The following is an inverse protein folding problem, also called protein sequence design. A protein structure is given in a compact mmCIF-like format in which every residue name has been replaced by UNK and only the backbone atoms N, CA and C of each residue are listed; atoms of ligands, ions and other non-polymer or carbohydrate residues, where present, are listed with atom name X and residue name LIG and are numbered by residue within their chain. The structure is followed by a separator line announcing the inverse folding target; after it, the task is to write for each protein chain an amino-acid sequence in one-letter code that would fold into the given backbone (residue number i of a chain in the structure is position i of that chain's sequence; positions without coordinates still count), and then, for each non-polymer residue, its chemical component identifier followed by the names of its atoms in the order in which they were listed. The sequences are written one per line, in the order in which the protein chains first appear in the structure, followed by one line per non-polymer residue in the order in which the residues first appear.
data_IF_247762746785
#
_entry.id   IF_247762746785
#
_cell.length_a   1.000
_cell.length_b   1.000
_cell.length_c   1.000
_cell.angle_alpha   90.00
_cell.angle_beta   90.00
_cell.angle_gamma   90.00
#
_symmetry.space_group_name_H-M   'P 1'
#
loop_
_entity.id
_entity.type
_entity.pdbx_description
1 polymer ?
#
# COMPACT_ATOMS: atom_id res chain seq x y z
N UNK A 1 32.32 17.27 9.51
CA UNK A 1 30.57 16.96 9.00
C UNK A 1 29.70 18.14 9.40
N UNK A 2 29.00 18.90 8.93
CA UNK A 2 28.35 20.35 9.21
C UNK A 2 26.61 19.67 9.64
N UNK A 3 26.82 20.00 11.26
CA UNK A 3 25.63 19.38 11.99
C UNK A 3 24.19 19.99 11.32
N UNK A 4 23.73 19.30 10.33
CA UNK A 4 22.28 19.54 9.67
C UNK A 4 21.14 19.96 10.69
N UNK A 5 20.45 21.28 10.10
CA UNK A 5 19.63 21.48 11.36
C UNK A 5 18.27 20.75 11.53
N UNK A 6 17.63 20.71 12.83
CA UNK A 6 16.49 19.79 13.00
C UNK A 6 15.65 19.92 11.58
N UNK A 7 14.95 20.90 11.10
CA UNK A 7 13.98 21.43 10.07
C UNK A 7 14.88 20.66 9.18
N UNK A 8 15.98 20.80 8.51
CA UNK A 8 16.36 19.93 6.84
C UNK A 8 16.72 18.70 7.03
N UNK A 9 17.06 17.90 8.74
CA UNK A 9 16.82 16.68 8.63
C UNK A 9 15.16 16.33 8.55
N UNK A 10 14.55 17.15 8.86
CA UNK A 10 12.96 16.55 8.78
C UNK A 10 12.01 16.33 7.34
N UNK A 11 12.72 17.94 6.62
CA UNK A 11 12.32 18.14 4.73
C UNK A 11 13.31 16.84 3.93
N UNK A 12 14.65 16.61 4.33
CA UNK A 12 15.10 15.40 4.03
C UNK A 12 14.29 14.06 3.73
N UNK A 13 13.65 14.07 5.28
CA UNK A 13 13.11 12.79 6.08
C UNK A 13 11.51 12.52 5.11
N UNK A 14 11.03 13.17 4.35
CA UNK A 14 10.04 13.91 4.50
C UNK A 14 10.14 13.45 2.64
N UNK A 15 11.32 13.75 2.09
CA UNK A 15 11.75 13.81 0.55
C UNK A 15 11.66 12.45 0.35
N UNK A 16 12.80 11.83 0.83
CA UNK A 16 13.33 10.69 1.00
C UNK A 16 11.97 9.37 0.86
N UNK A 17 11.14 9.67 2.30
CA UNK A 17 10.05 9.21 2.19
C UNK A 17 9.14 9.28 0.95
N UNK A 18 9.12 10.47 0.36
CA UNK A 18 8.13 10.44 -0.86
C UNK A 18 8.99 9.50 -2.32
N UNK A 19 10.09 9.77 -2.16
CA UNK A 19 10.77 8.56 -3.13
C UNK A 19 10.47 6.92 -3.12
N UNK A 20 10.63 6.82 -1.35
CA UNK A 20 10.14 5.61 -1.42
C UNK A 20 9.06 5.13 -1.53
N UNK A 21 7.75 6.27 -1.54
CA UNK A 21 7.04 5.78 -1.82
C UNK A 21 6.66 5.47 -3.14
N UNK A 22 6.95 6.87 -3.63
CA UNK A 22 6.88 6.61 -5.56
C UNK A 22 7.69 5.23 -6.18
N UNK A 23 8.61 4.67 -5.31
CA UNK A 23 9.18 3.05 -6.00
C UNK A 23 8.15 2.09 -5.41
N UNK A 24 7.83 2.33 -4.72
CA UNK A 24 6.80 1.38 -3.99
C UNK A 24 5.45 1.27 -4.91
N UNK A 25 4.62 2.57 -5.18
CA UNK A 25 3.46 2.50 -5.95
C UNK A 25 4.20 2.09 -7.38
N UNK A 26 5.45 2.37 -7.98
CA UNK A 26 5.51 1.86 -9.41
C UNK A 26 6.00 0.84 -9.48
N UNK A 27 7.19 0.64 -8.99
CA UNK A 27 7.78 -0.90 -9.20
C UNK A 27 7.63 -1.79 -7.95
N UNK A 28 6.78 -1.57 -7.16
CA UNK A 28 6.81 -2.51 -6.03
C UNK A 28 7.79 -2.13 -5.10
N UNK A 29 7.58 -3.34 -3.79
CA UNK A 29 8.05 -3.55 -2.40
C UNK A 29 9.48 -3.72 -2.53
N UNK A 30 9.82 -4.65 -3.33
CA UNK A 30 10.86 -5.37 -3.73
C UNK A 30 12.06 -4.52 -4.24
N UNK A 31 11.60 -3.11 -4.62
CA UNK A 31 12.42 -2.24 -5.26
C UNK A 31 13.28 -1.08 -4.63
N UNK A 32 12.31 -1.36 -3.30
CA UNK A 32 12.51 -0.47 -2.12
C UNK A 32 13.88 -0.97 -1.42
N UNK A 33 15.36 -0.80 -2.08
CA UNK A 33 16.30 -0.84 -1.22
C UNK A 33 17.33 0.18 -0.97
N UNK A 34 18.05 -0.30 -0.26
CA UNK A 34 19.37 1.00 0.21
C UNK A 34 20.21 1.72 -1.49
N UNK A 35 20.33 0.19 -2.12
CA UNK A 35 21.01 0.22 -3.16
C UNK A 35 20.24 1.40 -4.35
N UNK A 36 19.31 1.22 -4.74
CA UNK A 36 17.95 1.75 -4.94
C UNK A 36 18.00 3.62 -4.69
N UNK A 37 17.74 3.68 -3.07
CA UNK A 37 17.58 5.28 -2.51
C UNK A 37 19.07 5.86 -2.80
N UNK A 38 20.65 5.50 -2.56
CA UNK A 38 21.81 5.54 -2.51
C UNK A 38 21.99 6.26 -4.25
N UNK A 39 21.23 5.27 -5.43
CA UNK A 39 21.59 5.97 -6.28
C UNK A 39 20.47 6.85 -6.82
N UNK A 40 19.33 7.00 -6.27
CA UNK A 40 18.16 8.37 -6.84
C UNK A 40 18.72 9.47 -5.87
N UNK A 41 19.20 9.45 -4.74
CA UNK A 41 19.74 10.53 -3.53
C UNK A 41 21.02 11.11 -3.71
N UNK A 42 21.85 10.29 -4.38
CA UNK A 42 23.02 10.36 -4.47
C UNK A 42 23.75 10.15 -3.31
N UNK A 43 23.03 9.65 -2.01
CA UNK A 43 23.23 9.59 -0.73
C UNK A 43 24.23 8.06 -0.31
N UNK A 44 24.91 7.85 0.56
CA UNK A 44 25.59 6.60 1.08
C UNK A 44 24.83 6.23 1.81
N UNK A 45 24.59 4.72 1.67
CA UNK A 45 24.28 3.96 2.34
C UNK A 45 24.20 3.72 3.75
N UNK A 46 25.24 3.95 4.61
CA UNK A 46 25.38 4.75 5.99
C UNK A 46 24.59 5.78 6.16
N UNK A 47 24.40 6.87 4.97
CA UNK A 47 23.69 8.01 5.93
C UNK A 47 22.34 7.76 5.25
N UNK A 48 21.87 6.78 4.84
CA UNK A 48 20.52 6.32 4.61
C UNK A 48 19.92 5.44 5.63
N UNK A 49 21.06 4.91 6.22
CA UNK A 49 20.49 4.07 7.59
C UNK A 49 20.88 4.98 8.56
N UNK A 50 21.16 5.84 8.65
CA UNK A 50 21.00 6.95 10.02
C UNK A 50 19.52 7.24 9.92
N UNK A 51 18.54 7.19 8.74
CA UNK A 51 17.47 7.71 8.91
C UNK A 51 16.27 6.53 8.70
N UNK A 52 16.73 5.66 8.31
CA UNK A 52 16.31 4.00 8.54
C UNK A 52 17.09 3.18 8.79
N UNK A 53 17.19 2.37 10.20
CA UNK A 53 17.85 1.42 10.48
C UNK A 53 18.04 0.12 9.63
N UNK A 54 16.64 -0.05 9.17
CA UNK A 54 16.60 -1.70 8.35
C UNK A 54 15.83 -1.30 7.43
N UNK A 55 16.20 -2.25 6.18
CA UNK A 55 14.72 -2.09 4.92
C UNK A 55 13.52 -2.46 5.48
N UNK A 56 12.98 -2.80 6.97
CA UNK A 56 11.97 -3.10 7.58
C UNK A 56 11.13 -1.44 7.96
N UNK A 57 11.97 -0.95 7.83
CA UNK A 57 12.25 1.00 8.59
C UNK A 57 11.17 1.50 7.36
N UNK A 58 11.44 0.96 6.25
CA UNK A 58 11.06 2.27 4.93
C UNK A 58 9.54 1.80 5.06
N UNK A 59 8.86 0.66 5.52
CA UNK A 59 7.44 0.48 6.33
C UNK A 59 7.09 1.88 6.16
N UNK A 60 7.95 2.26 6.94
CA UNK A 60 7.23 4.06 7.67
C UNK A 60 7.34 5.16 6.89
N UNK A 61 7.60 5.63 5.84
CA UNK A 61 6.95 5.66 4.59
C UNK A 61 5.71 5.52 3.54
N UNK A 62 5.22 4.04 3.85
CA UNK A 62 3.97 3.42 3.33
C UNK A 62 3.12 4.22 4.18
N UNK A 63 3.35 4.01 5.46
CA UNK A 63 2.14 4.19 6.87
C UNK A 63 1.61 5.86 6.96
N UNK A 64 -0.17 4.95 6.59
CA UNK A 64 -1.12 6.24 6.66
C UNK A 64 -0.98 6.84 5.11
N UNK A 65 0.29 6.56 4.15
CA UNK A 65 -0.33 7.52 2.95
C UNK A 65 -0.98 6.66 2.00
N UNK A 66 -1.10 5.16 1.61
CA UNK A 66 -1.61 4.49 1.11
C UNK A 66 -3.05 4.75 1.00
N UNK A 67 -3.84 4.68 2.30
CA UNK A 67 -5.50 4.88 2.13
C UNK A 67 -6.22 5.66 1.31
N UNK A 68 -5.00 7.29 1.33
CA UNK A 68 -6.15 8.55 0.37
C UNK A 68 -6.27 7.82 -0.88
N UNK A 69 -5.08 7.09 -1.57
CA UNK A 69 -4.27 6.74 -2.83
C UNK A 69 -5.63 4.99 -3.22
N UNK A 70 -6.29 4.44 -1.97
CA UNK A 70 -7.01 3.70 -2.28
C UNK A 70 -8.47 4.49 -2.84
N UNK A 71 -8.64 5.09 -1.52
CA UNK A 71 -9.85 5.73 -1.48
C UNK A 71 -10.17 6.91 -3.13
N UNK A 72 -9.27 7.38 -3.82
CA UNK A 72 -9.47 7.72 -4.67
C UNK A 72 -10.13 7.42 -6.21
N UNK A 73 -9.92 6.05 -5.59
CA UNK A 73 -10.27 5.07 -6.88
C UNK A 73 -11.88 3.99 -6.66
N UNK A 74 -12.14 4.51 -5.20
CA UNK A 74 -13.83 3.76 -5.00
C UNK A 74 -14.64 4.32 -4.93
N UNK A 75 -15.85 4.00 -5.49
CA UNK A 75 -16.92 4.78 -5.43
C UNK A 75 -18.02 3.65 -3.85
N UNK A 76 -18.41 4.52 -2.97
CA UNK A 76 -18.87 3.93 -2.06
C UNK A 76 -20.32 4.12 -1.42
N UNK A 77 -20.89 4.95 -3.09
CA UNK A 77 -22.17 5.28 -2.93
C UNK A 77 -23.28 3.81 -3.32
N UNK A 78 -23.00 2.85 -3.41
CA UNK A 78 -23.50 1.14 -3.50
C UNK A 78 -22.54 0.09 -3.35
N UNK A 79 -23.05 -0.63 -2.52
CA UNK A 79 -22.38 -2.27 -3.03
C UNK A 79 -22.17 -2.73 -4.28
N UNK A 80 -22.80 -2.70 -5.43
CA UNK A 80 -22.15 -3.05 -6.73
C UNK A 80 -21.10 -1.96 -7.28
N UNK A 81 -21.66 -0.70 -7.02
CA UNK A 81 -20.34 0.66 -7.49
C UNK A 81 -19.26 0.05 -7.11
N UNK A 82 -19.05 0.03 -5.70
CA UNK A 82 -17.78 -0.53 -4.95
C UNK A 82 -16.85 -1.61 -5.91
N UNK A 83 -17.85 -2.52 -6.10
CA UNK A 83 -17.49 -3.93 -6.36
C UNK A 83 -17.23 -3.41 -7.98
N UNK A 84 -17.77 -2.58 -8.96
CA UNK A 84 -17.52 -2.16 -10.47
C UNK A 84 -16.02 -1.11 -10.29
N UNK A 85 -16.14 -0.43 -9.05
CA UNK A 85 -15.27 0.54 -9.17
C UNK A 85 -13.54 -0.11 -8.55
N UNK A 86 -13.81 -1.50 -7.68
CA UNK A 86 -12.57 -1.76 -7.18
C UNK A 86 -11.68 -2.58 -8.63
N UNK A 87 -12.82 -3.59 -9.34
CA UNK A 87 -11.95 -4.05 -10.32
C UNK A 87 -11.53 -3.27 -11.66
N UNK A 88 -12.05 -2.18 -11.75
CA UNK A 88 -11.07 -1.02 -12.81
C UNK A 88 -10.12 -0.60 -12.24
N UNK A 89 -10.10 -0.05 -10.27
CA UNK A 89 -8.79 0.07 -9.54
C UNK A 89 -8.06 -0.89 -9.65
N UNK A 90 -8.62 -2.33 -9.98
CA UNK A 90 -7.31 -3.18 -10.01
C UNK A 90 -6.60 -3.25 -11.08
N UNK A 91 -6.74 -2.32 -12.35
CA UNK A 91 -5.79 -2.35 -13.83
C UNK A 91 -5.08 -1.10 -13.09
N UNK A 92 -5.23 -0.21 -12.62
CA UNK A 92 -4.22 0.92 -12.20
C UNK A 92 -3.01 0.11 -11.42
N UNK A 93 -1.86 0.75 -11.88
CA UNK A 93 -0.58 -0.18 -11.24
C UNK A 93 -0.30 0.53 -10.06
N UNK A 94 -0.83 1.25 -9.11
CA UNK A 94 -0.40 2.10 -8.07
C UNK A 94 -1.93 1.09 -6.89
N UNK A 95 -2.82 1.17 -7.49
CA UNK A 95 -3.97 0.16 -6.57
C UNK A 95 -3.29 -1.21 -6.35
N UNK A 96 -3.16 -1.76 -7.69
CA UNK A 96 -2.65 -3.21 -7.28
C UNK A 96 -1.14 -3.78 -6.72
N UNK A 97 -0.59 -2.53 -6.73
CA UNK A 97 0.59 -2.61 -5.87
C UNK A 97 0.54 -2.73 -4.35
N UNK A 98 -0.40 -1.90 -3.95
CA UNK A 98 -1.11 -1.68 -2.48
C UNK A 98 -1.63 -2.81 -2.07
N UNK A 99 -2.46 -3.28 -3.29
CA UNK A 99 -3.56 -4.77 -3.22
C UNK A 99 -2.77 -5.51 -2.84
N UNK A 100 -1.63 -5.69 -3.59
CA UNK A 100 -0.83 -6.66 -3.60
C UNK A 100 -0.08 -6.89 -2.11
N UNK A 101 0.34 -5.92 -2.18
CA UNK A 101 1.38 -5.46 -0.57
C UNK A 101 0.46 -5.88 0.96
N UNK A 102 -0.87 -5.52 0.98
CA UNK A 102 -2.06 -6.27 1.99
C UNK A 102 -2.26 -7.94 1.64
N UNK A 103 -2.21 -8.36 0.60
CA UNK A 103 -2.23 -9.69 0.61
C UNK A 103 -0.54 -10.20 1.16
N UNK A 104 0.46 -9.88 0.55
CA UNK A 104 1.96 -10.23 1.33
C UNK A 104 2.06 -10.12 2.57
N UNK A 105 1.29 -9.29 3.43
CA UNK A 105 1.72 -8.91 4.57
C UNK A 105 1.03 -9.66 5.17
N UNK A 106 -0.05 -10.50 5.00
CA UNK A 106 -0.99 -11.52 5.44
C UNK A 106 -0.28 -12.78 6.44
N UNK A 107 1.06 -13.26 5.48
CA UNK A 107 2.06 -13.93 6.24
C UNK A 107 2.96 -13.82 6.86
N UNK A 108 2.82 -12.36 7.11
CA UNK A 108 4.56 -12.24 8.12
C UNK A 108 3.56 -11.97 9.34
N UNK A 109 4.51 -14.03 10.26
CA UNK A 109 4.10 -13.75 11.93
C UNK A 109 4.17 -12.61 12.29
N UNK A 110 3.13 -11.85 13.32
CA UNK A 110 3.50 -10.88 14.43
C UNK A 110 2.29 -9.87 13.63
N UNK A 111 1.81 -9.82 12.63
CA UNK A 111 1.45 -8.83 12.16
C UNK A 111 0.23 -7.97 12.90
N UNK A 112 0.61 -7.09 13.89
CA UNK A 112 -0.31 -6.07 14.13
C UNK A 112 0.18 -5.00 12.92
N UNK A 113 0.91 -5.07 11.88
CA UNK A 113 1.40 -4.57 11.15
C UNK A 113 0.59 -3.68 10.00
N UNK A 114 1.10 -2.48 9.86
CA UNK A 114 0.37 -1.47 9.09
C UNK A 114 -0.72 -1.87 8.17
N UNK A 115 -0.10 -3.72 7.41
CA UNK A 115 -1.14 -4.17 6.37
C UNK A 115 -3.00 -4.13 6.70
N UNK A 116 -2.77 -5.01 8.08
CA UNK A 116 -3.81 -5.10 9.34
C UNK A 116 -5.26 -4.21 9.71
N UNK A 117 -3.86 -2.69 10.10
CA UNK A 117 -4.52 -1.44 10.86
C UNK A 117 -5.43 -1.29 9.31
N UNK A 118 -4.42 -1.32 7.86
CA UNK A 118 -5.04 -0.59 6.50
C UNK A 118 -6.64 -1.35 6.27
N UNK A 119 -6.64 -2.86 6.48
CA UNK A 119 -7.85 -3.34 5.98
C UNK A 119 -9.07 -3.26 6.92
N UNK A 120 -8.94 -3.25 8.50
CA UNK A 120 -9.68 -2.55 9.40
C UNK A 120 -10.13 -1.23 9.33
N UNK A 121 -9.40 -0.40 9.00
CA UNK A 121 -9.46 1.00 8.27
C UNK A 121 -10.74 1.00 7.33
N UNK A 122 -10.52 0.38 6.16
CA UNK A 122 -11.29 0.31 5.04
C UNK A 122 -12.56 -0.59 5.22
N UNK A 123 -12.87 -1.67 6.26
CA UNK A 123 -13.95 -2.43 6.95
C UNK A 123 -14.79 -1.27 7.59
N UNK A 124 -14.19 -0.35 8.34
CA UNK A 124 -14.40 0.55 9.05
C UNK A 124 -15.21 1.88 7.75
N UNK A 125 -14.48 2.22 7.14
CA UNK A 125 -14.87 3.07 6.03
C UNK A 125 -16.03 2.69 5.43
N UNK A 126 -16.01 1.33 4.96
CA UNK A 126 -17.18 0.52 4.46
C UNK A 126 -18.41 0.85 5.38
N UNK A 127 -17.97 0.58 6.55
CA UNK A 127 -19.52 0.50 7.41
C UNK A 127 -19.98 1.54 7.53
N UNK A 128 -19.31 3.04 7.88
CA UNK A 128 -19.60 4.52 7.56
C UNK A 128 -20.34 4.93 6.62
N UNK A 129 -20.02 4.24 5.33
CA UNK A 129 -20.98 4.47 4.19
C UNK A 129 -21.63 3.65 3.45
N UNK A 130 -21.78 2.44 3.92
CA UNK A 130 -22.59 1.54 3.64
C UNK A 130 -23.17 0.58 5.04
N UNK A 131 -24.32 1.28 5.65
CA UNK A 131 -24.60 1.27 6.96
C UNK A 131 -25.19 0.09 7.08
N UNK A 132 -25.50 -0.47 6.02
CA UNK A 132 -26.87 -1.62 5.68
C UNK A 132 -26.31 -3.21 5.42
N UNK A 133 -25.35 -3.12 5.02
CA UNK A 133 -24.25 -3.80 4.22
C UNK A 133 -23.07 -4.65 5.61
N UNK A 134 -23.05 -5.73 5.51
CA UNK A 134 -21.87 -6.37 6.33
C UNK A 134 -20.14 -5.76 5.78
N UNK A 135 -19.44 -5.22 6.84
CA UNK A 135 -18.45 -4.74 6.26
C UNK A 135 -17.39 -6.17 5.72
N UNK A 136 -17.34 -7.34 6.77
CA UNK A 136 -16.48 -8.35 6.54
C UNK A 136 -17.01 -9.20 5.20
N UNK A 137 -18.08 -9.54 5.17
CA UNK A 137 -18.81 -9.96 3.39
C UNK A 137 -18.01 -9.45 2.84
N UNK A 138 -18.53 -7.72 2.35
CA UNK A 138 -17.28 -6.71 1.82
C UNK A 138 -16.18 -6.83 1.19
N UNK A 139 -15.41 -6.93 2.54
CA UNK A 139 -14.07 -7.16 2.76
C UNK A 139 -13.62 -8.28 1.75
N UNK A 140 -14.11 -9.36 2.34
CA UNK A 140 -14.05 -10.68 1.55
C UNK A 140 -14.28 -10.95 0.71
N UNK A 141 -15.34 -10.00 0.08
CA UNK A 141 -15.84 -10.61 -1.14
C UNK A 141 -14.17 -9.37 -2.18
N UNK A 142 -14.16 -8.80 -1.57
CA UNK A 142 -13.26 -7.67 -2.09
C UNK A 142 -11.41 -7.90 -2.27
N UNK A 143 -11.42 -9.14 -1.43
CA UNK A 143 -10.29 -9.76 -1.46
C UNK A 143 -9.99 -10.72 -2.13
N UNK A 144 -10.89 -11.45 -2.33
CA UNK A 144 -11.20 -12.27 -3.02
C UNK A 144 -11.03 -11.96 -4.88
N UNK A 145 -11.58 -10.87 -4.83
CA UNK A 145 -11.70 -10.77 -6.74
C UNK A 145 -9.97 -10.05 -6.43
N UNK A 146 -9.49 -9.52 -5.68
CA UNK A 146 -8.27 -9.03 -5.06
C UNK A 146 -7.11 -10.45 -5.60
N UNK A 147 -7.06 -11.42 -5.14
CA UNK A 147 -6.17 -12.49 -5.02
C UNK A 147 -6.57 -13.14 -7.03
N UNK A 148 -8.11 -13.30 -6.93
CA UNK A 148 -8.15 -13.88 -8.33
C UNK A 148 -7.71 -13.03 -9.50
N UNK A 149 -7.80 -11.77 -9.61
CA UNK A 149 -6.82 -11.02 -10.42
C UNK A 149 -5.41 -10.82 -10.15
N UNK A 150 -4.78 -11.18 -9.27
CA UNK A 150 -3.36 -11.17 -8.92
C UNK A 150 -2.51 -12.41 -9.50
N UNK A 151 -3.80 -13.80 -9.42
CA UNK A 151 -3.44 -14.88 -10.00
C UNK A 151 -3.76 -14.97 -11.29
N UNK A 152 -4.08 -13.80 -11.96
CA UNK A 152 -4.80 -14.04 -13.45
C UNK A 152 -6.16 -14.98 -13.94
N UNK A 153 -7.05 -15.36 -12.66
CA UNK A 153 -8.01 -16.34 -12.80
C UNK A 153 -9.04 -15.24 -13.36
N UNK A 154 -9.96 -15.71 -14.58
CA UNK A 154 -10.86 -15.14 -15.03
C UNK A 154 -11.92 -16.04 -15.55
N UNK A 155 -12.81 -15.83 -15.87
CA UNK A 155 -14.25 -16.69 -16.42
C UNK A 155 -14.18 -17.57 -17.61
N UNK A 156 -12.42 -17.14 -18.10
CA UNK A 156 -12.11 -18.07 -19.05
C UNK A 156 -11.40 -19.67 -18.38
N UNK A 157 -11.13 -19.68 -17.10
CA UNK A 157 -10.33 -20.29 -16.63
C UNK A 157 -11.80 -21.42 -15.57
N UNK A 158 -12.92 -21.09 -15.55
CA UNK A 158 -14.03 -22.03 -14.62
C UNK A 158 -14.59 -22.96 -16.16
N UNK A 159 -14.87 -24.29 -14.92
CA UNK A 159 -15.38 -25.07 -15.37
C UNK A 159 -17.01 -24.28 -15.73
N UNK A 160 -17.45 -24.66 -17.23
CA UNK A 160 -19.20 -24.98 -17.72
C UNK A 160 -19.87 -25.37 -17.00
#
# INVERSE_FOLDING_TARGET
MGRITKNQREDNFASYNALILDIFLNEGWDHVTYDRLSKETGLRKSTLQGYYPSNADFEVAIKGKVFPIILQHLDFTSKPLLLESWKKAMKVTQFKMIMRMFVMQAHKKGSEGSGRLGVLGLAKYISDRLPTEDPLEIIQLLFGLTVTELLNIDRSHMPT
#
